data_IF_571465941581
#
_entry.id   IF_571465941581
#
_cell.length_a   1.000
_cell.length_b   1.000
_cell.length_c   1.000
_cell.angle_alpha   90.00
_cell.angle_beta   90.00
_cell.angle_gamma   90.00
#
_symmetry.space_group_name_H-M   'P 1'
#
loop_
_entity.id
_entity.type
_entity.pdbx_description
1 polymer ?
#
# COMPACT_ATOMS: atom_id res chain seq x y z
N UNK A 1 5.28 14.67 8.76
CA UNK A 1 5.56 15.84 7.80
C UNK A 1 4.06 15.23 7.07
N UNK A 2 3.54 14.16 6.12
CA UNK A 2 2.45 14.25 5.31
C UNK A 2 1.32 14.20 6.21
N UNK A 3 1.50 13.21 6.92
CA UNK A 3 -0.02 12.62 7.95
C UNK A 3 -0.63 14.00 9.07
N UNK A 4 0.36 15.04 9.40
CA UNK A 4 -0.24 16.21 9.43
C UNK A 4 -0.94 17.55 8.12
N UNK A 5 -0.37 17.23 7.27
CA UNK A 5 -1.32 17.61 5.98
C UNK A 5 -2.25 16.99 5.40
N UNK A 6 -2.50 15.56 5.46
CA UNK A 6 -3.78 14.74 5.12
C UNK A 6 -4.61 15.32 6.46
N UNK A 7 -4.34 15.30 7.61
CA UNK A 7 -5.31 15.60 8.55
C UNK A 7 -5.86 16.85 8.51
N UNK A 8 -4.67 18.15 8.30
CA UNK A 8 -5.27 19.08 7.62
C UNK A 8 -6.48 19.29 6.32
N UNK A 9 -6.18 18.10 5.68
CA UNK A 9 -6.82 18.39 4.23
C UNK A 9 -8.58 17.84 4.75
N UNK A 10 -8.11 16.72 5.36
CA UNK A 10 -9.22 16.14 6.04
C UNK A 10 -10.00 16.90 7.03
N UNK A 11 -9.78 17.42 7.54
CA UNK A 11 -10.58 18.49 8.68
C UNK A 11 -11.33 19.76 7.63
N UNK A 12 -10.23 20.16 6.96
CA UNK A 12 -10.67 21.24 6.16
C UNK A 12 -12.23 20.72 5.20
N UNK A 13 -12.18 19.13 4.92
CA UNK A 13 -13.43 18.87 4.05
C UNK A 13 -14.30 18.13 4.77
N UNK A 14 -15.01 18.61 5.76
CA UNK A 14 -15.40 17.56 6.57
C UNK A 14 -16.97 16.63 5.89
N UNK A 15 -17.29 17.11 5.02
CA UNK A 15 -18.25 16.24 3.93
C UNK A 15 -17.65 15.51 3.40
N UNK A 16 -18.37 13.68 3.67
CA UNK A 16 -17.28 13.05 2.95
C UNK A 16 -17.38 12.94 1.18
N UNK A 17 -18.62 13.34 0.81
CA UNK A 17 -19.17 13.73 -0.95
C UNK A 17 -18.25 13.97 -1.72
N UNK A 18 -17.21 15.48 -1.14
CA UNK A 18 -16.26 15.95 -1.62
C UNK A 18 -14.81 15.05 -1.99
N UNK A 19 -14.55 14.39 -1.27
CA UNK A 19 -13.38 14.12 -1.56
C UNK A 19 -13.26 12.55 -1.71
N UNK A 20 -13.40 12.06 -3.34
CA UNK A 20 -13.58 10.52 -3.76
C UNK A 20 -12.58 9.81 -3.89
N UNK A 21 -11.48 10.29 -4.16
CA UNK A 21 -9.99 9.63 -5.03
C UNK A 21 -8.92 10.62 -4.34
N UNK A 22 -8.36 9.49 -4.04
CA UNK A 22 -6.78 10.05 -3.55
C UNK A 22 -5.61 9.35 -4.36
N UNK A 23 -4.99 10.46 -5.25
CA UNK A 23 -3.65 9.44 -5.45
C UNK A 23 -2.55 10.02 -5.13
N UNK A 24 -2.02 8.72 -4.24
CA UNK A 24 -0.95 8.54 -3.01
C UNK A 24 0.52 8.76 -4.03
N UNK A 25 0.50 8.44 -5.51
CA UNK A 25 1.68 8.30 -5.99
C UNK A 25 2.29 7.04 -5.75
N UNK A 26 3.56 7.09 -5.58
CA UNK A 26 4.61 5.94 -5.72
C UNK A 26 4.93 6.12 -3.97
N UNK A 27 5.01 4.49 -3.73
CA UNK A 27 4.82 3.45 -2.12
C UNK A 27 6.34 4.10 -1.97
N UNK A 28 7.02 3.86 -3.10
CA UNK A 28 8.97 3.84 -2.82
C UNK A 28 9.51 4.65 -3.80
N UNK A 29 9.22 6.11 -3.71
CA UNK A 29 10.17 7.07 -5.41
C UNK A 29 11.14 7.00 -4.86
N UNK A 30 12.18 6.71 -6.03
CA UNK A 30 12.94 6.85 -6.28
C UNK A 30 14.70 6.25 -5.37
N UNK A 31 13.50 5.18 -5.23
CA UNK A 31 14.56 3.96 -4.48
C UNK A 31 15.19 4.70 -3.71
N UNK A 32 14.94 5.63 -2.89
CA UNK A 32 15.79 6.84 -1.62
C UNK A 32 15.25 5.81 -0.41
N UNK A 33 15.30 4.31 -0.42
CA UNK A 33 15.19 3.81 0.91
C UNK A 33 14.09 2.80 0.61
N UNK A 34 13.89 1.85 1.58
CA UNK A 34 12.37 1.28 1.79
C UNK A 34 12.03 1.74 2.53
N UNK A 35 10.55 2.24 2.22
CA UNK A 35 9.39 2.68 3.09
C UNK A 35 8.49 1.40 4.03
N UNK A 36 8.03 1.94 4.97
CA UNK A 36 7.38 0.87 5.48
C UNK A 36 6.14 0.10 4.55
N UNK A 37 5.25 0.67 3.70
CA UNK A 37 4.76 0.49 2.54
C UNK A 37 5.14 -0.99 1.78
N UNK A 38 6.56 0.01 0.88
CA UNK A 38 7.14 -1.14 0.02
C UNK A 38 7.73 -2.21 0.68
N UNK A 39 8.31 -2.36 1.85
CA UNK A 39 8.56 -3.14 2.73
C UNK A 39 6.97 -4.41 3.04
N UNK A 40 6.25 -4.02 3.38
CA UNK A 40 5.19 -4.62 3.70
C UNK A 40 4.30 -5.26 2.39
N UNK A 41 4.77 -4.75 1.10
CA UNK A 41 4.27 -5.12 -0.03
C UNK A 41 5.23 -6.28 -0.40
N UNK A 42 6.15 -5.99 -0.03
CA UNK A 42 7.48 -7.35 -0.96
C UNK A 42 7.06 -8.31 0.25
N UNK A 43 6.88 -8.40 1.32
CA UNK A 43 6.54 -9.33 2.13
C UNK A 43 5.58 -9.75 1.96
N UNK A 44 4.37 -9.30 1.75
CA UNK A 44 3.17 -10.04 1.06
C UNK A 44 2.82 -10.59 -0.03
N UNK A 45 4.13 -10.12 -1.49
CA UNK A 45 4.10 -11.09 -2.22
C UNK A 45 4.84 -12.58 -2.06
N UNK A 46 5.92 -12.01 -1.32
CA UNK A 46 6.81 -13.28 -1.12
C UNK A 46 6.19 -14.29 -0.34
N UNK A 47 5.38 -14.06 0.73
CA UNK A 47 4.34 -15.06 1.34
C UNK A 47 3.38 -15.53 0.51
N UNK A 48 2.84 -15.37 -0.61
CA UNK A 48 1.62 -15.21 -1.59
C UNK A 48 2.20 -16.58 -2.19
N UNK A 49 0.91 -17.46 -2.25
CA UNK A 49 1.25 -18.36 -3.32
C UNK A 49 1.16 -18.50 -4.59
N UNK A 50 0.42 -17.30 -4.98
CA UNK A 50 -0.03 -16.67 -6.31
C UNK A 50 1.03 -15.71 -6.95
N UNK A 51 2.17 -15.59 -6.28
CA UNK A 51 3.27 -14.87 -6.89
C UNK A 51 4.50 -15.75 -6.89
N UNK A 52 4.90 -15.91 -8.30
CA UNK A 52 6.00 -17.28 -8.62
C UNK A 52 6.90 -16.08 -8.12
N UNK A 53 7.93 -16.31 -7.11
CA UNK A 53 9.19 -15.54 -7.18
C UNK A 53 10.51 -15.55 -7.66
N UNK A 54 10.34 -16.48 -8.33
CA UNK A 54 11.69 -16.78 -9.35
C UNK A 54 11.50 -16.06 -10.78
N UNK A 55 10.42 -16.24 -11.08
CA UNK A 55 9.78 -14.99 -12.35
C UNK A 55 9.21 -14.02 -12.28
N UNK A 56 8.91 -13.51 -10.89
CA UNK A 56 8.81 -12.18 -10.67
C UNK A 56 7.67 -11.28 -11.41
N UNK A 57 6.22 -12.24 -11.28
CA UNK A 57 5.37 -12.40 -11.43
C UNK A 57 3.92 -12.84 -10.90
N UNK A 58 2.67 -12.53 -11.15
CA UNK A 58 1.55 -13.48 -10.17
C UNK A 58 1.28 -14.80 -10.80
N UNK A 59 0.77 -15.74 -10.56
CA UNK A 59 0.55 -17.13 -11.25
C UNK A 59 -0.39 -17.35 -12.04
N UNK A 60 -1.20 -15.90 -11.86
CA UNK A 60 -2.50 -16.08 -12.78
C UNK A 60 -2.78 -14.30 -12.70
N UNK A 61 -2.97 -13.93 -13.64
CA UNK A 61 -3.89 -12.55 -14.16
C UNK A 61 -2.50 -11.08 -14.25
N UNK A 62 -2.60 -10.36 -14.29
CA UNK A 62 -1.65 -9.09 -14.22
C UNK A 62 -0.87 -8.65 -12.91
N UNK A 63 0.38 -8.17 -12.95
CA UNK A 63 0.87 -7.54 -11.92
C UNK A 63 0.37 -6.62 -11.48
N UNK A 64 -0.08 -5.60 -11.68
CA UNK A 64 -1.11 -4.57 -10.81
C UNK A 64 -2.42 -4.98 -10.98
N UNK A 65 -3.16 -6.30 -11.17
CA UNK A 65 -4.58 -6.24 -9.93
C UNK A 65 -3.80 -7.25 -9.15
N UNK A 66 -2.70 -7.98 -9.27
CA UNK A 66 -2.61 -8.63 -8.03
C UNK A 66 -1.64 -8.57 -7.24
N UNK A 67 -0.74 -6.56 -7.16
CA UNK A 67 -0.53 -5.73 -6.46
C UNK A 67 -1.60 -5.46 -5.71
N UNK A 68 -2.71 -4.70 -6.09
CA UNK A 68 -3.95 -3.92 -5.97
C UNK A 68 -4.54 -4.56 -4.81
N UNK A 69 -4.76 -6.41 -4.97
CA UNK A 69 -5.70 -7.35 -4.14
C UNK A 69 -4.35 -7.48 -2.93
N UNK A 70 -2.96 -7.90 -3.32
CA UNK A 70 -2.43 -7.82 -1.94
C UNK A 70 -2.52 -6.89 -0.64
N UNK A 71 -2.11 -5.39 -1.96
CA UNK A 71 -2.03 -4.39 -0.89
C UNK A 71 -3.28 -4.35 -0.07
N UNK A 72 -4.72 -4.19 -0.82
CA UNK A 72 -5.61 -3.83 -0.22
C UNK A 72 -6.00 -5.16 1.21
N UNK A 73 -5.55 -6.73 1.09
CA UNK A 73 -5.90 -7.72 1.71
C UNK A 73 -4.66 -7.83 3.07
N UNK A 74 -3.97 -7.20 2.88
CA UNK A 74 -2.68 -6.99 4.12
C UNK A 74 -2.49 -5.52 4.27
N UNK A 75 -3.04 -4.97 4.03
CA UNK A 75 -3.63 -3.02 4.85
C UNK A 75 -2.25 -2.47 4.63
N UNK A 76 -1.16 -2.75 3.46
CA UNK A 76 0.47 -2.33 4.03
C UNK A 76 0.11 -0.97 3.91
N UNK A 77 -0.61 0.19 3.60
CA UNK A 77 -1.08 1.39 3.82
C UNK A 77 -1.87 1.71 5.47
N UNK A 78 -1.98 1.01 6.49
CA UNK A 78 -2.49 0.94 7.90
C UNK A 78 -2.72 2.29 8.18
N UNK A 79 -1.59 3.01 8.13
CA UNK A 79 -1.80 4.05 8.99
C UNK A 79 -2.39 5.06 8.48
N UNK A 80 -2.55 5.24 6.93
CA UNK A 80 -3.18 6.44 6.29
C UNK A 80 -4.77 6.12 6.19
N UNK A 81 -4.88 4.38 6.13
CA UNK A 81 -6.05 4.25 6.45
C UNK A 81 -6.44 4.65 7.84
N UNK A 82 -5.93 4.02 8.78
CA UNK A 82 -6.25 4.58 10.41
C UNK A 82 -7.20 6.29 10.28
N UNK A 83 -6.05 6.89 9.82
CA UNK A 83 -5.63 8.28 9.83
C UNK A 83 -7.32 8.48 9.16
N UNK A 84 -7.70 8.08 7.80
CA UNK A 84 -9.23 8.34 6.91
C UNK A 84 -10.35 8.45 8.01
N UNK A 85 -10.21 6.54 8.73
CA UNK A 85 -11.14 6.24 9.79
C UNK A 85 -11.96 6.62 11.14
N UNK A 86 -10.44 8.07 11.53
CA UNK A 86 -10.72 9.34 12.86
C UNK A 86 -11.60 10.28 11.85
N UNK A 87 -11.34 10.45 10.42
CA UNK A 87 -12.11 11.50 9.88
C UNK A 87 -13.36 11.02 9.40
N UNK A 88 -14.25 9.04 9.98
CA UNK A 88 -15.38 9.25 9.14
C UNK A 88 -15.34 8.74 7.82
N UNK A 89 -13.76 8.43 7.42
CA UNK A 89 -14.40 7.86 5.96
C UNK A 89 -13.08 6.38 6.29
N UNK A 90 -13.35 5.95 4.85
CA UNK A 90 -12.74 4.60 4.48
C UNK A 90 -11.94 4.68 2.98
N UNK A 91 -10.65 4.00 3.27
CA UNK A 91 -9.78 4.07 1.99
C UNK A 91 -10.25 2.35 1.75
N UNK A 92 -10.07 2.19 0.21
CA UNK A 92 -9.61 0.89 -0.62
C UNK A 92 -8.99 1.20 -1.69
N UNK A 93 -7.61 0.59 -1.75
CA UNK A 93 -7.01 0.13 -3.39
C UNK A 93 -8.67 0.92 -4.63
N UNK A 94 -8.68 1.63 -5.56
CA UNK A 94 -8.76 1.72 -6.84
C UNK A 94 -8.31 0.76 -7.51
N UNK A 95 -6.60 1.68 -7.79
CA UNK A 95 -6.27 0.95 -8.75
C UNK A 95 -4.66 1.20 -8.40
N UNK A 96 -3.33 -0.10 -9.05
CA UNK A 96 -2.69 0.01 -9.48
C UNK A 96 -1.64 0.27 -10.42
N UNK A 97 -0.71 1.27 -10.20
CA UNK A 97 0.15 1.18 -11.76
C UNK A 97 1.58 0.92 -11.79
N UNK A 98 2.12 0.93 -12.79
CA UNK A 98 3.57 0.53 -13.01
C UNK A 98 4.69 0.12 -11.46
N UNK A 99 4.02 -1.43 -11.77
CA UNK A 99 4.41 -1.85 -10.73
C UNK A 99 6.06 -2.39 -10.52
N UNK A 100 7.02 -2.00 -10.00
CA UNK A 100 8.16 -2.44 -10.06
C UNK A 100 8.72 -3.88 -9.10
N UNK A 101 9.67 -4.29 -9.63
CA UNK A 101 9.75 -5.84 -9.41
C UNK A 101 11.49 -5.84 -9.80
N UNK A 102 11.84 -6.13 -8.25
CA UNK A 102 13.45 -6.62 -8.83
C UNK A 102 14.09 -7.92 -7.44
N UNK A 103 14.90 -8.27 -7.71
CA UNK A 103 15.89 -8.94 -7.05
C UNK A 103 15.80 -8.95 -5.79
N UNK A 104 15.40 -9.34 -4.40
CA UNK A 104 15.69 -8.95 -2.98
C UNK A 104 16.46 -8.28 -2.81
N UNK A 105 17.83 -8.87 -3.15
CA UNK A 105 19.14 -8.67 -2.88
C UNK A 105 19.77 -7.00 -2.95
N UNK A 106 18.49 -5.96 -4.00
CA UNK A 106 18.84 -4.78 -4.45
C UNK A 106 17.87 -4.05 -3.90
N UNK A 107 17.28 -4.43 -2.99
CA UNK A 107 15.63 -3.05 -2.69
C UNK A 107 17.06 -2.77 -1.57
N UNK A 108 17.25 -1.77 -0.72
CA UNK A 108 17.88 -1.34 0.54
C UNK A 108 16.88 -2.09 1.61
N UNK A 109 15.85 -2.57 1.65
CA UNK A 109 15.06 -3.67 3.24
C UNK A 109 15.55 -4.49 2.79
N UNK A 110 16.15 -5.51 1.84
CA UNK A 110 16.56 -6.73 1.98
C UNK A 110 17.18 -7.54 2.80
N UNK A 111 17.79 -6.83 4.35
CA UNK A 111 18.06 -7.40 5.62
C UNK A 111 16.90 -7.41 6.45
N UNK A 112 15.81 -6.62 6.29
CA UNK A 112 14.62 -6.80 7.02
C UNK A 112 13.87 -8.12 6.15
N UNK A 113 13.65 -7.44 4.81
CA UNK A 113 13.05 -8.86 4.10
C UNK A 113 13.80 -10.92 4.68
N UNK A 114 15.16 -10.76 4.80
CA UNK A 114 15.94 -12.03 4.76
C UNK A 114 15.34 -12.55 6.01
N UNK A 115 15.07 -11.71 6.90
CA UNK A 115 14.68 -12.32 9.06
C UNK A 115 13.26 -12.87 8.24
N UNK A 116 12.19 -12.54 7.54
CA UNK A 116 11.17 -13.10 6.49
C UNK A 116 11.47 -14.29 6.02
N UNK A 117 13.31 -14.84 6.10
CA UNK A 117 13.07 -16.14 4.58
C UNK A 117 12.50 -15.79 3.62
N UNK A 118 12.98 -14.83 3.25
CA UNK A 118 13.21 -14.13 1.77
C UNK A 118 14.24 -14.70 1.22
N UNK A 119 14.40 -15.00 0.13
CA UNK A 119 15.90 -15.34 -0.45
C UNK A 119 16.63 -14.48 -1.45
N UNK A 120 17.90 -13.77 -1.59
CA UNK A 120 18.73 -12.92 -2.36
C UNK A 120 17.99 -12.67 -3.54
N UNK A 121 17.53 -13.97 -4.52
CA UNK A 121 17.00 -13.86 -5.86
C UNK A 121 15.69 -14.04 -5.58
N UNK A 122 14.77 -13.77 -4.72
CA UNK A 122 13.11 -13.97 -5.03
C UNK A 122 12.90 -12.32 -6.06
N UNK A 123 12.32 -12.64 -6.86
CA UNK A 123 12.30 -11.33 -7.56
C UNK A 123 10.67 -10.64 -7.02
N UNK A 124 10.36 -9.69 -6.18
CA UNK A 124 9.15 -9.30 -5.40
C UNK A 124 9.28 -7.87 -6.13
N UNK A 125 7.36 -7.62 -5.80
CA UNK A 125 7.03 -6.52 -6.31
C UNK A 125 7.52 -5.63 -5.00
N UNK A 126 8.25 -3.97 -5.51
CA UNK A 126 8.41 -3.22 -3.94
C UNK A 126 7.80 -1.83 -3.87
N UNK A 127 7.71 -1.18 -5.85
CA UNK A 127 6.89 -0.32 -5.79
C UNK A 127 5.70 0.04 -6.70
N UNK A 128 5.02 1.11 -6.74
CA UNK A 128 3.43 0.80 -7.74
C UNK A 128 3.24 2.47 -7.34
N UNK A 129 2.55 3.55 -8.31
CA UNK A 129 1.92 3.80 -8.29
C UNK A 129 0.40 3.83 -7.80
N UNK A 130 0.22 4.25 -6.63
CA UNK A 130 -1.21 3.91 -5.76
C UNK A 130 -2.41 5.32 -5.77
N UNK A 131 -3.73 4.32 -5.94
CA UNK A 131 -4.87 5.59 -5.96
C UNK A 131 -6.00 4.45 -4.94
N UNK A 132 -6.30 5.67 -4.06
CA UNK A 132 -7.41 5.42 -3.22
C UNK A 132 -8.17 5.78 -4.00
N UNK A 133 -9.70 4.58 -3.38
CA UNK A 133 -11.09 5.39 -3.24
C UNK A 133 -11.10 5.88 -1.68
N UNK A 134 -11.70 7.05 -1.67
CA UNK A 134 -12.39 7.53 -0.08
C UNK A 134 -13.79 7.35 -0.64
N UNK A 135 -14.63 6.95 0.50
CA UNK A 135 -15.64 6.27 0.68
C UNK A 135 -16.29 6.85 2.57
N UNK A 136 -17.51 7.28 2.81
CA UNK A 136 -17.97 7.92 4.46
C UNK A 136 -17.93 6.10 4.71
N UNK A 137 -17.22 6.15 6.27
CA UNK A 137 -17.54 5.24 7.06
C UNK A 137 -18.71 4.96 7.60
N UNK A 138 -19.33 4.17 7.04
CA UNK A 138 -20.98 4.11 6.81
C UNK A 138 -21.26 4.30 8.73
N UNK A 139 -22.47 4.45 8.79
CA UNK A 139 -23.18 4.54 10.26
C UNK A 139 -23.03 3.28 10.73
N UNK A 140 -21.96 3.99 12.36
CA UNK A 140 -21.71 2.49 12.52
C UNK A 140 -20.04 2.59 13.10
N UNK A 141 -19.01 2.96 12.44
CA UNK A 141 -17.78 3.06 13.40
C UNK A 141 -17.84 4.55 14.27
N UNK A 142 -17.38 3.94 15.17
CA UNK A 142 -17.10 5.19 16.53
C UNK A 142 -16.27 6.15 15.75
N UNK A 143 -16.67 7.62 15.92
CA UNK A 143 -15.44 8.19 15.82
C UNK A 143 -14.73 8.23 17.19
N UNK A 144 -13.66 8.47 17.46
CA UNK A 144 -12.88 8.62 18.68
C UNK A 144 -12.83 9.98 19.11
N UNK A 145 -13.52 10.04 20.03
CA UNK A 145 -13.89 11.69 20.93
C UNK A 145 -12.04 11.99 21.43
N UNK A 146 -11.95 12.74 21.17
CA UNK A 146 -10.69 14.25 20.83
C UNK A 146 -10.13 13.83 22.45
#
# INVERSE_FOLDING_TARGET
MMAALLERVLADHPEPEGFRDLSWGRIAPDFMGCTDMSLRLALAASESSSWDKRRGKPTKGHANQFVALIAEQQQIYSEIADLFIRHGRRLSVASVEKVLIAEANTLPCYSAMKTHGVRHDDKLPFDCQLWFAVKPAGAGVPVPER
#
